data_IF_200602700771
#
_entry.id   IF_200602700771
#
_cell.length_a   1.000
_cell.length_b   1.000
_cell.length_c   1.000
_cell.angle_alpha   90.00
_cell.angle_beta   90.00
_cell.angle_gamma   90.00
#
_symmetry.space_group_name_H-M   'P 1'
#
loop_
_entity.id
_entity.type
_entity.pdbx_description
1 polymer ?
#
# COMPACT_ATOMS: atom_id res chain seq x y z
N UNK A 1 8.21 3.86 25.46
CA UNK A 1 8.17 3.83 23.96
C UNK A 1 9.47 3.95 23.28
N UNK A 2 10.47 2.86 22.94
CA UNK A 2 11.75 3.14 21.63
C UNK A 2 10.83 3.70 20.48
N UNK A 3 12.65 4.22 20.44
CA UNK A 3 12.77 5.11 19.25
C UNK A 3 12.92 3.57 18.07
N UNK A 4 12.92 2.43 18.42
CA UNK A 4 12.40 1.56 17.48
C UNK A 4 10.42 1.55 17.45
N UNK A 5 9.77 1.83 18.30
CA UNK A 5 7.91 1.82 18.20
C UNK A 5 7.96 3.00 17.51
N UNK A 6 8.56 3.91 17.73
CA UNK A 6 8.04 5.26 16.16
C UNK A 6 8.44 4.72 14.87
N UNK A 7 9.47 3.73 14.80
CA UNK A 7 9.77 4.05 13.56
C UNK A 7 8.79 2.48 12.86
N UNK A 8 9.02 1.66 13.48
CA UNK A 8 7.37 0.67 13.56
C UNK A 8 5.98 1.65 13.08
N UNK A 9 5.56 2.22 13.94
CA UNK A 9 4.36 3.54 13.67
C UNK A 9 4.50 4.09 12.64
N UNK A 10 5.23 4.45 12.11
CA UNK A 10 5.48 5.45 10.69
C UNK A 10 5.91 4.55 9.67
N UNK A 11 6.66 3.48 9.78
CA UNK A 11 6.30 2.52 8.66
C UNK A 11 4.85 2.00 8.28
N UNK A 12 3.97 1.18 9.69
CA UNK A 12 2.90 0.92 9.32
C UNK A 12 2.39 1.72 8.88
N UNK A 13 1.86 2.81 9.34
CA UNK A 13 1.23 4.23 8.60
C UNK A 13 1.44 4.58 6.77
N UNK A 14 2.91 4.59 6.36
CA UNK A 14 3.14 4.45 5.33
C UNK A 14 2.55 3.22 4.73
N UNK A 15 2.34 2.36 5.28
CA UNK A 15 1.83 1.06 4.31
C UNK A 15 0.32 0.88 4.44
N UNK A 16 -0.49 1.78 4.90
CA UNK A 16 -1.79 1.76 4.95
C UNK A 16 -2.59 2.67 3.97
N UNK A 17 -1.36 3.32 2.87
CA UNK A 17 -1.88 3.71 1.33
C UNK A 17 -2.53 2.86 0.93
N UNK A 18 -4.03 1.77 0.54
CA UNK A 18 -3.83 0.84 -0.63
C UNK A 18 -4.18 1.32 -1.41
N UNK A 19 -3.68 0.89 -2.69
CA UNK A 19 -4.11 1.63 -3.90
C UNK A 19 -5.50 0.23 -4.14
N UNK A 20 -6.96 1.20 -4.35
CA UNK A 20 -8.32 0.32 -4.91
C UNK A 20 -8.07 0.32 -5.81
N UNK A 21 -9.15 -0.76 -6.42
CA UNK A 21 -8.79 -1.38 -7.83
C UNK A 21 -9.20 0.22 -9.32
N UNK A 22 -10.10 0.83 -7.97
CA UNK A 22 -10.61 2.27 -9.58
C UNK A 22 -8.88 3.03 -9.87
N UNK A 23 -7.82 2.96 -8.66
CA UNK A 23 -6.71 4.08 -8.34
C UNK A 23 -5.96 2.79 -9.39
N UNK A 24 -6.01 2.08 -9.56
CA UNK A 24 -5.18 1.04 -10.06
C UNK A 24 -5.23 0.93 -11.52
N UNK A 25 -6.44 1.16 -12.01
CA UNK A 25 -7.05 1.26 -13.18
C UNK A 25 -6.72 3.12 -13.53
N UNK A 26 -6.88 3.63 -12.96
CA UNK A 26 -6.43 4.71 -13.04
C UNK A 26 -4.86 5.29 -13.52
N UNK A 27 -4.08 4.19 -12.51
CA UNK A 27 -2.61 4.31 -13.24
C UNK A 27 -2.13 3.89 -13.99
N UNK A 28 -3.47 2.68 -14.48
CA UNK A 28 -2.57 1.85 -15.53
C UNK A 28 -3.03 2.98 -16.69
N UNK A 29 -4.03 3.34 -16.75
CA UNK A 29 -4.31 4.43 -17.71
C UNK A 29 -3.41 5.71 -18.20
N UNK A 30 -2.95 6.33 -16.84
CA UNK A 30 -1.94 7.15 -16.65
C UNK A 30 -0.77 6.94 -17.23
N UNK A 31 -0.19 5.26 -16.74
CA UNK A 31 0.63 4.88 -17.32
C UNK A 31 0.91 4.85 -18.86
N UNK A 32 -0.26 4.38 -19.12
CA UNK A 32 -0.19 3.80 -21.07
C UNK A 32 -0.19 5.67 -21.46
N UNK A 33 -0.96 6.22 -21.03
CA UNK A 33 -0.69 7.84 -22.20
C UNK A 33 0.69 8.18 -21.87
N UNK A 34 1.34 8.47 -20.68
CA UNK A 34 2.22 8.69 -20.33
C UNK A 34 3.75 8.12 -21.33
N UNK A 35 3.56 6.61 -21.66
CA UNK A 35 4.45 5.93 -22.29
C UNK A 35 4.40 6.60 -23.97
N UNK A 36 3.21 7.05 -24.28
CA UNK A 36 2.96 7.15 -25.34
C UNK A 36 3.09 8.16 -25.96
N UNK A 37 3.05 9.50 -24.86
CA UNK A 37 3.18 10.94 -24.87
C UNK A 37 4.84 10.88 -24.98
N UNK A 38 5.59 10.47 -23.97
CA UNK A 38 6.82 10.21 -23.77
C UNK A 38 7.43 9.58 -25.35
N UNK A 39 6.88 8.32 -25.44
CA UNK A 39 7.75 8.02 -26.95
C UNK A 39 7.57 8.79 -27.79
N UNK A 40 6.40 8.99 -28.13
CA UNK A 40 6.61 10.18 -28.91
C UNK A 40 6.94 11.45 -29.09
N UNK A 41 6.97 12.14 -28.15
CA UNK A 41 8.22 13.37 -28.10
C UNK A 41 9.50 12.62 -28.25
N UNK A 42 10.06 11.50 -27.79
CA UNK A 42 11.49 10.80 -27.84
C UNK A 42 11.17 10.88 -29.69
N UNK A 43 10.87 10.35 -30.10
CA UNK A 43 10.48 9.66 -31.52
C UNK A 43 10.48 11.28 -32.55
N UNK A 44 9.90 12.35 -31.78
CA UNK A 44 10.23 13.78 -32.23
C UNK A 44 11.25 14.39 -31.99
N UNK A 45 12.40 14.06 -31.46
CA UNK A 45 13.11 14.96 -30.89
C UNK A 45 14.66 13.99 -30.98
N UNK A 46 14.31 13.01 -30.94
CA UNK A 46 15.87 11.85 -30.84
C UNK A 46 15.51 10.91 -32.02
N UNK A 47 14.25 10.74 -32.31
CA UNK A 47 14.44 9.89 -33.29
C UNK A 47 13.74 8.50 -32.85
N UNK A 48 13.70 7.39 -33.97
CA UNK A 48 12.72 6.60 -33.37
C UNK A 48 13.41 5.01 -32.41
N UNK A 49 14.68 5.37 -33.09
CA UNK A 49 15.22 4.03 -32.14
C UNK A 49 15.19 4.48 -30.36
N UNK A 50 15.88 5.77 -30.24
CA UNK A 50 15.16 5.92 -28.89
C UNK A 50 14.20 6.11 -28.25
N UNK A 51 13.29 6.54 -29.11
CA UNK A 51 11.50 6.44 -28.90
C UNK A 51 11.06 4.99 -28.36
N UNK A 52 11.70 3.72 -29.05
CA UNK A 52 11.68 2.49 -28.49
C UNK A 52 12.61 2.19 -27.22
N UNK A 53 13.57 2.26 -27.11
CA UNK A 53 14.18 2.27 -25.86
C UNK A 53 13.48 2.70 -24.65
N UNK A 54 13.38 3.87 -24.96
CA UNK A 54 12.43 5.02 -23.72
C UNK A 54 10.74 4.05 -23.43
N UNK A 55 10.28 4.11 -24.54
CA UNK A 55 9.25 2.85 -24.44
C UNK A 55 9.24 2.08 -23.63
N UNK A 56 10.27 0.97 -24.49
CA UNK A 56 10.29 -0.13 -23.53
C UNK A 56 10.54 0.15 -22.04
N UNK A 57 11.68 0.71 -21.71
CA UNK A 57 11.91 1.25 -20.44
C UNK A 57 11.05 1.25 -19.62
N UNK A 58 10.23 2.65 -19.80
CA UNK A 58 9.25 2.87 -19.27
C UNK A 58 7.70 1.90 -18.97
N UNK A 59 7.65 1.06 -20.29
CA UNK A 59 6.92 0.05 -19.38
C UNK A 59 7.15 -1.16 -18.84
N UNK A 60 8.49 -1.44 -18.81
CA UNK A 60 8.62 -2.70 -17.46
C UNK A 60 8.67 -1.65 -16.28
N UNK A 61 8.94 -0.01 -15.83
CA UNK A 61 9.01 0.50 -14.60
C UNK A 61 7.43 0.89 -14.27
N UNK A 62 6.56 0.98 -15.42
CA UNK A 62 4.86 0.39 -15.05
C UNK A 62 4.61 -0.66 -14.66
N UNK A 63 5.27 -1.65 -15.21
CA UNK A 63 4.73 -3.50 -15.14
C UNK A 63 5.52 -3.09 -13.83
N UNK A 64 6.19 -3.08 -13.31
CA UNK A 64 6.71 -3.75 -11.88
C UNK A 64 5.79 -2.85 -10.95
N UNK A 65 5.69 -1.40 -11.51
CA UNK A 65 4.73 -0.84 -10.39
C UNK A 65 3.12 -1.44 -10.29
N UNK A 66 2.75 -1.73 -11.42
CA UNK A 66 1.61 -2.23 -11.27
C UNK A 66 1.27 -3.66 -10.70
N UNK A 67 2.56 -4.46 -10.77
CA UNK A 67 2.31 -5.88 -10.13
C UNK A 67 2.59 -5.45 -8.37
N UNK A 68 3.34 -4.54 -8.45
CA UNK A 68 3.49 -4.40 -6.52
C UNK A 68 2.20 -4.37 -6.11
N UNK A 69 1.23 -2.81 -6.58
CA UNK A 69 0.52 -2.42 -6.29
C UNK A 69 -0.83 -3.38 -6.31
N UNK A 70 -0.81 -4.13 -7.52
CA UNK A 70 -1.93 -5.20 -7.38
C UNK A 70 -1.64 -6.55 -6.24
N UNK A 71 -0.23 -7.15 -5.94
CA UNK A 71 0.30 -7.71 -5.34
C UNK A 71 -0.52 -7.41 -3.81
N UNK A 72 0.10 -5.98 -3.63
CA UNK A 72 -1.21 -5.54 -1.91
C UNK A 72 -2.30 -5.79 -2.36
N UNK A 73 -2.76 -5.21 -3.21
CA UNK A 73 -4.39 -5.14 -3.17
C UNK A 73 -4.99 -6.70 -2.66
N UNK A 74 -4.19 -7.38 -3.07
CA UNK A 74 -4.86 -8.69 -3.20
C UNK A 74 -4.49 -9.44 -2.34
N UNK A 75 -3.15 -9.70 -1.51
CA UNK A 75 -2.53 -10.20 -0.61
C UNK A 75 -2.82 -9.22 0.93
N UNK A 76 -3.09 -7.61 1.19
CA UNK A 76 -3.18 -7.08 2.27
C UNK A 76 -3.92 -7.24 3.36
N UNK A 77 -5.40 -8.67 3.18
CA UNK A 77 -6.29 -8.29 4.22
C UNK A 77 -5.52 -9.56 5.04
N UNK A 78 -5.43 -11.11 5.07
CA UNK A 78 -5.22 -11.94 6.11
C UNK A 78 -4.69 -11.69 7.09
N UNK A 79 -3.45 -10.99 7.34
CA UNK A 79 -2.40 -10.85 8.78
C UNK A 79 -3.23 -10.14 9.77
N UNK A 80 -4.05 -9.26 9.59
CA UNK A 80 -4.23 -7.59 10.74
C UNK A 80 -5.33 -7.97 11.04
N UNK A 81 -6.31 -8.96 11.09
CA UNK A 81 -7.57 -9.03 11.63
C UNK A 81 -7.66 -9.93 13.02
N UNK A 82 -6.37 -10.45 13.56
CA UNK A 82 -6.53 -11.51 14.34
C UNK A 82 -6.24 -11.15 15.85
N UNK A 83 -5.69 -9.52 16.35
CA UNK A 83 -4.91 -9.38 17.50
C UNK A 83 -5.48 -7.88 18.10
N UNK A 84 -6.76 -7.65 17.80
CA UNK A 84 -7.77 -6.93 18.91
C UNK A 84 -8.74 -7.05 19.29
N UNK A 85 -9.16 -7.76 20.60
CA UNK A 85 -10.72 -7.59 21.07
C UNK A 85 -11.09 -8.72 21.95
N UNK A 86 -10.13 -9.64 22.73
CA UNK A 86 -10.56 -10.82 23.52
C UNK A 86 -9.26 -10.76 24.93
N UNK A 87 -9.54 -9.43 25.78
CA UNK A 87 -9.31 -9.01 26.45
C UNK A 87 -10.26 -9.42 27.62
N UNK A 88 -10.84 -10.69 28.57
CA UNK A 88 -11.55 -11.19 29.01
C UNK A 88 -11.70 -10.34 29.84
N UNK A 89 -13.16 -10.15 29.98
CA UNK A 89 -13.64 -10.05 31.54
C UNK A 89 -13.18 -10.86 32.54
N UNK A 90 -12.33 -9.84 33.27
CA UNK A 90 -12.28 -10.68 35.03
C UNK A 90 -12.33 -9.69 36.20
N UNK A 91 -14.10 -9.65 36.25
CA UNK A 91 -14.40 -10.16 37.39
C UNK A 91 -13.78 -8.94 38.84
N UNK A 92 -13.75 -8.01 38.28
CA UNK A 92 -13.64 -6.80 39.80
C UNK A 92 -15.12 -6.81 40.42
N UNK A 93 -15.43 -8.27 41.65
CA UNK A 93 -16.10 -8.13 42.69
C UNK A 93 -15.23 -7.85 43.91
N UNK A 94 -15.20 -6.29 44.21
CA UNK A 94 -15.16 -5.81 45.33
C UNK A 94 -16.50 -6.40 46.37
N UNK A 95 -16.14 -7.34 47.36
CA UNK A 95 -16.46 -6.92 48.36
C UNK A 95 -16.31 -6.21 49.68
N UNK A 96 -17.45 -5.52 49.35
CA UNK A 96 -17.34 -4.39 50.66
C UNK A 96 -18.01 -4.80 51.53
N UNK A 97 -17.78 -4.90 52.73
CA UNK A 97 -18.37 -4.61 53.81
C UNK A 97 -19.79 -4.98 54.50
N UNK A 98 -19.76 -5.43 55.51
CA UNK A 98 -20.55 -5.32 57.34
C UNK A 98 -21.56 -5.86 56.68
N UNK A 99 -21.87 -6.91 57.77
CA UNK A 99 -22.76 -7.15 58.86
C UNK A 99 -22.73 -8.28 59.87
N UNK A 100 -22.34 -7.81 61.87
CA UNK A 100 -22.61 -8.65 62.56
C UNK A 100 -23.77 -8.59 62.71
N UNK A 101 -24.38 -9.40 63.73
CA UNK A 101 -24.25 -9.25 65.08
C UNK A 101 -23.53 -10.83 65.66
#
# INVERSE_FOLDING_TARGET
>A
MGIIDRFEDEYVDVSSSRATLRELLELAVGAVIFVVVAAGLTNYLLGRTEAYAVAAILTVIFAVTLLSQAYWAVTGRSDYDDEDGNEDENDGEQKDESDEP
#
